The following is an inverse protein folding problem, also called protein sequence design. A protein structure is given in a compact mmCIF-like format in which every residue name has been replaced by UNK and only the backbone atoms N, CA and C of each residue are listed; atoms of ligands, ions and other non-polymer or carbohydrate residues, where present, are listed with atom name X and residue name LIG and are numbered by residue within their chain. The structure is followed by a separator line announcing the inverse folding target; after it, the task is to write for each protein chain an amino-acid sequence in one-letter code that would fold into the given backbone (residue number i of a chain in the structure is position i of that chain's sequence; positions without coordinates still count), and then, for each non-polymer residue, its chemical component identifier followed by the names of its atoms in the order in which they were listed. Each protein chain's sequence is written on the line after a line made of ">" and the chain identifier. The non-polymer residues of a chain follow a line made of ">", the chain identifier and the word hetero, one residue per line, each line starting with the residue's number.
data_IF_290374191624
#
_entry.id   IF_290374191624
#
_cell.length_a   1.000
_cell.length_b   1.000
_cell.length_c   1.000
_cell.angle_alpha   90.00
_cell.angle_beta   90.00
_cell.angle_gamma   90.00
#
_symmetry.space_group_name_H-M   'P 1'
#
loop_
_entity.id
_entity.type
_entity.pdbx_description
1 polymer ?
#
# COMPACT_ATOMS: atom_id res chain seq x y z
N UNK A 1 -2.56 10.55 -13.70
CA UNK A 1 -3.51 9.55 -13.49
C UNK A 1 -3.61 9.81 -11.74
N UNK A 2 -4.99 8.86 -11.10
CA UNK A 2 -5.11 9.72 -9.40
C UNK A 2 -5.92 8.00 -9.08
N UNK A 3 -5.38 7.95 -7.79
CA UNK A 3 -5.76 6.50 -6.93
C UNK A 3 -6.60 6.85 -5.52
N UNK A 4 -7.33 6.34 -5.53
CA UNK A 4 -8.11 6.74 -4.37
C UNK A 4 -8.61 5.19 -3.73
N UNK A 5 -8.02 5.05 -2.42
CA UNK A 5 -8.50 3.73 -1.32
C UNK A 5 -10.11 4.37 -1.16
N UNK A 6 -10.73 2.73 -1.44
CA UNK A 6 -12.47 2.77 -1.52
C UNK A 6 -12.79 1.89 -0.09
N UNK A 7 -12.02 0.89 0.13
CA UNK A 7 -12.04 0.50 1.40
C UNK A 7 -10.62 -0.32 1.59
N UNK A 8 -10.35 -0.19 2.74
CA UNK A 8 -8.79 -0.59 2.98
C UNK A 8 -8.52 -1.81 3.49
N UNK A 9 -7.43 -2.18 3.97
CA UNK A 9 -7.47 -3.64 4.77
C UNK A 9 -8.44 -3.93 6.13
N UNK A 10 -8.56 -4.92 6.24
CA UNK A 10 -9.55 -5.16 7.37
C UNK A 10 -8.90 -5.81 8.36
N UNK A 11 -7.84 -6.24 7.97
CA UNK A 11 -6.69 -7.19 9.35
C UNK A 11 -4.81 -6.43 9.04
N UNK A 12 -4.29 -5.55 9.75
CA UNK A 12 -2.90 -5.56 9.91
C UNK A 12 -2.45 -6.81 9.71
N UNK A 13 -1.30 -6.96 8.62
CA UNK A 13 -0.21 -7.90 7.99
C UNK A 13 0.89 -8.15 9.32
N UNK A 14 1.09 -6.99 10.45
CA UNK A 14 1.93 -7.41 11.59
C UNK A 14 0.35 -7.00 12.99
N UNK A 15 1.18 -7.95 13.86
CA UNK A 15 0.00 -8.11 14.81
C UNK A 15 0.78 -6.89 16.11
N UNK A 16 -0.22 -6.55 16.71
CA UNK A 16 0.27 -5.76 17.59
C UNK A 16 1.03 -6.81 18.98
N UNK A 17 0.57 -7.66 18.88
CA UNK A 17 1.51 -8.91 20.07
C UNK A 17 3.10 -8.84 19.19
N UNK A 18 2.98 -9.27 17.69
CA UNK A 18 4.09 -9.24 17.34
C UNK A 18 5.48 -7.73 17.53
N UNK A 19 4.42 -6.73 17.12
CA UNK A 19 5.07 -5.50 17.24
C UNK A 19 5.99 -5.30 19.06
N UNK A 20 4.75 -5.70 19.84
CA UNK A 20 5.55 -5.71 21.39
C UNK A 20 6.75 -6.61 21.55
N UNK A 21 6.67 -7.79 20.71
CA UNK A 21 7.83 -8.97 21.03
C UNK A 21 8.85 -8.08 20.45
N UNK A 22 8.84 -8.29 19.19
CA UNK A 22 9.93 -7.27 18.62
C UNK A 22 10.50 -5.80 19.24
N UNK A 23 9.84 -4.74 20.50
CA UNK A 23 10.14 -3.92 20.83
C UNK A 23 9.98 -4.53 22.81
N UNK A 24 10.10 -5.93 22.68
CA UNK A 24 10.89 -6.31 24.13
C UNK A 24 9.56 -5.64 25.28
N UNK A 25 8.62 -5.39 24.61
CA UNK A 25 7.72 -4.75 25.77
C UNK A 25 6.60 -5.69 26.42
N UNK A 26 6.20 -5.84 27.71
CA UNK A 26 5.63 -6.91 28.10
C UNK A 26 4.13 -6.67 28.49
N UNK A 27 3.75 -5.22 28.73
CA UNK A 27 2.57 -4.59 29.52
C UNK A 27 1.85 -4.29 27.90
N UNK A 28 0.66 -4.33 28.11
CA UNK A 28 -0.37 -3.85 26.79
C UNK A 28 -0.84 -2.33 27.17
N UNK A 29 -0.13 -1.79 27.78
CA UNK A 29 -1.09 -0.41 27.95
C UNK A 29 -0.78 0.60 26.93
N UNK A 30 0.13 0.37 26.15
CA UNK A 30 0.81 1.18 24.83
C UNK A 30 -0.17 0.13 23.72
N UNK A 31 -1.00 -0.92 23.63
CA UNK A 31 -1.52 -1.41 22.27
C UNK A 31 -1.94 -0.74 21.31
N UNK A 32 -2.66 0.58 22.29
CA UNK A 32 -3.13 1.24 21.16
C UNK A 32 -2.70 2.10 20.43
N UNK A 33 -1.49 2.91 21.21
CA UNK A 33 -0.29 3.65 20.20
C UNK A 33 0.09 2.58 19.11
N UNK A 34 1.08 1.37 19.48
CA UNK A 34 1.84 0.44 18.93
C UNK A 34 0.76 0.34 17.99
N UNK A 35 -0.74 -0.37 17.85
CA UNK A 35 -1.35 -0.02 16.69
C UNK A 35 -1.22 0.92 15.44
N UNK A 36 -1.56 1.85 15.88
CA UNK A 36 -1.38 2.92 15.12
C UNK A 36 -0.44 3.56 14.54
N UNK A 37 0.78 2.82 15.35
CA UNK A 37 1.96 2.80 14.57
C UNK A 37 2.09 2.16 13.26
N UNK A 38 1.88 0.72 13.80
CA UNK A 38 1.68 -0.16 12.87
C UNK A 38 0.72 0.08 11.42
N UNK A 39 -0.67 0.90 11.21
CA UNK A 39 -0.81 1.28 10.66
C UNK A 39 -0.40 2.67 9.82
N UNK A 40 0.61 3.58 10.48
CA UNK A 40 1.46 4.37 9.50
C UNK A 40 2.46 3.99 9.21
N UNK A 41 3.17 3.20 10.07
CA UNK A 41 4.24 2.68 8.85
C UNK A 41 4.11 1.89 7.46
N UNK A 42 2.95 1.02 7.96
CA UNK A 42 2.62 -0.15 6.39
C UNK A 42 1.98 0.75 5.59
N UNK A 43 1.27 2.11 5.63
CA UNK A 43 1.06 3.20 5.01
C UNK A 43 1.81 4.19 4.10
N UNK A 44 2.85 4.39 5.09
CA UNK A 44 3.81 4.80 4.66
C UNK A 44 4.99 3.95 3.52
N UNK A 45 4.99 2.59 4.14
CA UNK A 45 5.73 1.36 3.16
C UNK A 45 5.20 1.34 2.10
N UNK A 46 3.73 0.96 1.74
CA UNK A 46 3.01 0.67 0.92
C UNK A 46 3.08 2.08 -0.40
N UNK A 47 2.82 3.39 0.30
CA UNK A 47 2.92 4.51 -0.91
C UNK A 47 4.48 4.55 -1.29
N UNK A 48 5.70 4.27 -0.28
CA UNK A 48 7.29 4.30 -0.83
C UNK A 48 7.29 2.86 -2.18
N UNK A 49 6.42 1.83 -1.80
CA UNK A 49 7.06 0.90 -2.37
C UNK A 49 5.75 0.43 -4.24
N UNK A 50 4.73 1.35 -3.55
CA UNK A 50 3.78 1.10 -4.98
C UNK A 50 3.31 -0.07 -5.13
N UNK A 51 2.63 -0.61 -3.50
CA UNK A 51 1.93 -2.15 -3.22
C UNK A 51 0.88 -1.85 -2.41
N UNK A 52 0.09 -2.35 -2.46
CA UNK A 52 -0.65 -2.90 -1.34
C UNK A 52 -0.23 -3.99 -0.44
N UNK A 53 -0.11 -4.09 1.07
CA UNK A 53 0.22 -5.10 1.59
C UNK A 53 -0.74 -5.89 2.07
N UNK A 54 -2.38 -5.54 2.06
CA UNK A 54 -3.20 -6.78 1.82
C UNK A 54 -4.37 -6.32 1.07
N UNK A 55 -5.45 -7.01 1.11
CA UNK A 55 -6.44 -7.22 0.12
C UNK A 55 -6.83 -5.92 0.42
N UNK A 56 -7.15 -4.53 -0.85
CA UNK A 56 -7.79 -3.23 -0.45
C UNK A 56 -8.77 -3.39 -2.25
N UNK A 57 -9.51 -2.35 -1.79
CA UNK A 57 -10.56 -1.62 -3.04
C UNK A 57 -9.87 -0.66 -3.77
N UNK A 58 -9.59 -0.56 -4.66
CA UNK A 58 -9.11 1.18 -5.17
C UNK A 58 -10.09 1.73 -6.58
N UNK A 59 -10.07 2.46 -6.56
CA UNK A 59 -10.17 3.09 -7.83
C UNK A 59 -8.77 3.58 -8.36
N UNK A 60 -8.67 3.49 -9.95
CA UNK A 60 -7.64 4.55 -10.66
C UNK A 60 -8.30 5.29 -11.85
N UNK A 61 -7.94 6.53 -11.70
CA UNK A 61 -8.05 7.06 -12.58
C UNK A 61 -7.13 7.76 -14.04
N UNK A 62 -7.16 7.99 -14.94
CA UNK A 62 -6.27 7.82 -15.95
C UNK A 62 -7.21 9.17 -16.85
N UNK A 63 -6.22 10.06 -17.14
CA UNK A 63 -7.39 11.25 -17.93
C UNK A 63 -7.31 10.68 -19.56
N UNK A 64 -6.32 10.02 -19.99
CA UNK A 64 -5.91 9.54 -21.25
C UNK A 64 -4.99 7.96 -21.12
N UNK A 65 -5.53 6.86 -21.98
CA UNK A 65 -5.36 6.23 -21.21
C UNK A 65 -4.81 5.23 -22.93
N UNK A 66 -3.56 5.35 -23.04
CA UNK A 66 -3.63 5.03 -24.50
C UNK A 66 -2.19 4.21 -24.27
N UNK A 67 -3.07 2.79 -24.74
CA UNK A 67 -1.69 1.21 -24.79
C UNK A 67 -1.90 0.42 -23.42
N UNK A 68 -1.31 -0.02 -23.13
CA UNK A 68 -1.12 -0.74 -21.87
C UNK A 68 -0.42 -0.31 -20.53
N UNK A 69 -1.22 0.24 -19.46
CA UNK A 69 -1.21 0.80 -18.51
C UNK A 69 -0.40 -0.03 -16.98
N UNK A 70 0.39 0.12 -16.26
CA UNK A 70 0.38 -0.63 -15.41
C UNK A 70 -0.75 -0.47 -14.43
N UNK A 71 -1.45 -1.20 -13.28
CA UNK A 71 -2.35 -1.01 -12.30
C UNK A 71 -1.49 -0.53 -11.27
N UNK A 72 -1.33 0.27 -10.80
CA UNK A 72 -0.39 0.64 -9.44
C UNK A 72 -1.26 -0.19 -8.28
N UNK A 73 -0.48 0.28 -6.97
CA UNK A 73 -0.83 -0.48 -5.54
C UNK A 73 -0.98 -2.23 -6.33
N UNK A 74 -0.25 -2.87 -6.57
CA UNK A 74 -0.63 -4.37 -6.73
C UNK A 74 0.35 -5.26 -5.51
N UNK A 75 0.25 -6.05 -5.44
CA UNK A 75 0.18 -7.13 -6.75
C UNK A 75 -1.91 -7.94 -6.65
N UNK A 76 -1.34 -8.74 -7.56
CA UNK A 76 -2.70 -9.73 -7.88
C UNK A 76 -4.10 -8.71 -7.98
N UNK A 77 -4.28 -7.62 -8.40
CA UNK A 77 -5.10 -7.07 -9.18
C UNK A 77 -6.03 -7.42 -9.86
N UNK A 78 -7.48 -7.40 -9.60
CA UNK A 78 -8.47 -7.90 -9.96
C UNK A 78 -10.18 -6.71 -10.44
N UNK A 79 -9.55 -6.36 -11.81
CA UNK A 79 -10.29 -5.58 -12.08
C UNK A 79 -12.21 -5.76 -12.01
N UNK A 80 -13.03 -5.06 -11.26
CA UNK A 80 -14.10 -5.17 -11.01
C UNK A 80 -15.21 -4.40 -11.85
N UNK A 81 -15.02 -3.25 -12.52
CA UNK A 81 -15.43 -2.24 -13.31
C UNK A 81 -14.15 -1.36 -14.01
N UNK A 82 -14.59 -0.91 -15.17
CA UNK A 82 -14.11 -0.27 -16.17
C UNK A 82 -15.13 0.73 -16.90
N UNK A 83 -15.12 2.00 -16.70
CA UNK A 83 -16.09 2.64 -16.97
C UNK A 83 -15.32 4.20 -17.67
N UNK A 84 -15.86 5.19 -18.36
CA UNK A 84 -15.59 5.78 -18.86
C UNK A 84 -15.87 7.53 -18.15
N UNK A 85 -16.11 8.38 -17.87
CA UNK A 85 -16.42 10.13 -17.50
C UNK A 85 -17.51 10.15 -17.55
N UNK A 86 -18.13 9.38 -19.03
CA UNK A 86 -19.61 9.35 -19.03
C UNK A 86 -20.62 8.40 -18.17
N UNK A 87 -20.00 7.65 -17.67
CA UNK A 87 -20.30 6.48 -16.82
C UNK A 87 -20.52 5.13 -17.76
N UNK A 88 -20.24 5.20 -18.89
CA UNK A 88 -20.21 3.45 -19.84
C UNK A 88 -19.15 2.34 -19.67
N UNK A 89 -20.03 1.43 -19.61
CA UNK A 89 -18.93 0.65 -19.38
C UNK A 89 -17.99 -0.06 -20.48
N UNK A 90 -16.68 0.40 -20.44
CA UNK A 90 -15.51 0.08 -21.34
C UNK A 90 -14.95 -1.42 -21.55
N UNK A 91 -14.94 -2.14 -22.67
CA UNK A 91 -14.57 -3.29 -23.10
C UNK A 91 -12.65 -2.89 -22.83
N UNK A 92 -12.29 -3.76 -21.22
CA UNK A 92 -11.00 -3.87 -21.75
C UNK A 92 -10.09 -5.07 -21.21
N UNK A 93 -9.07 -5.05 -21.84
CA UNK A 93 -7.95 -6.27 -21.58
C UNK A 93 -7.03 -6.53 -20.03
N UNK A 94 -6.46 -7.32 -19.38
CA UNK A 94 -5.77 -7.45 -18.82
C UNK A 94 -4.72 -8.63 -18.95
N UNK A 95 -3.18 -8.44 -18.48
CA UNK A 95 -2.39 -9.44 -19.16
C UNK A 95 -1.31 -9.16 -17.80
N UNK A 96 -0.11 -10.33 -17.66
CA UNK A 96 0.53 -10.54 -16.76
C UNK A 96 0.14 -11.26 -15.18
N UNK A 97 0.81 -11.72 -14.57
CA UNK A 97 0.83 -12.78 -13.93
C UNK A 97 0.02 -12.33 -12.20
N UNK A 98 1.49 -11.94 -11.20
CA UNK A 98 1.27 -11.22 -9.93
C UNK A 98 0.90 -9.91 -10.76
N UNK A 99 1.63 -9.14 -11.36
CA UNK A 99 1.64 -7.49 -11.78
C UNK A 99 0.99 -7.84 -13.04
N UNK A 100 -0.52 -6.67 -13.27
CA UNK A 100 -0.80 -6.60 -14.12
C UNK A 100 -0.70 -5.20 -14.60
N UNK A 101 -1.01 -5.26 -16.31
CA UNK A 101 -1.34 -4.11 -16.83
C UNK A 101 -2.90 -4.40 -17.49
N UNK A 102 -3.41 -3.00 -17.38
CA UNK A 102 -4.85 -2.68 -18.05
C UNK A 102 -3.97 -2.39 -19.45
N UNK A 103 -5.45 -2.59 -20.49
CA UNK A 103 -5.33 -2.07 -21.59
C UNK A 103 -6.56 -1.80 -21.84
N UNK A 104 -7.08 -0.55 -22.65
CA UNK A 104 -8.37 -0.43 -23.11
C UNK A 104 -8.44 0.67 -24.43
N UNK A 105 -9.11 0.65 -25.11
CA UNK A 105 -9.45 1.33 -26.48
C UNK A 105 -9.39 2.67 -26.64
N UNK A 106 -8.46 3.30 -27.16
CA UNK A 106 -8.66 5.02 -26.77
C UNK A 106 -9.47 5.51 -25.89
N UNK A 107 -9.14 5.54 -24.97
CA UNK A 107 -10.49 6.28 -24.17
C UNK A 107 -9.89 7.27 -22.95
N UNK A 108 -10.30 8.32 -22.98
CA UNK A 108 -10.45 9.16 -22.22
C UNK A 108 -11.26 9.09 -21.28
N UNK A 109 -10.41 9.76 -19.45
CA UNK A 109 -11.33 9.59 -18.45
C UNK A 109 -11.70 8.06 -18.20
N UNK A 110 -10.67 7.51 -18.03
CA UNK A 110 -10.64 5.97 -17.74
C UNK A 110 -10.55 5.53 -16.07
N UNK A 111 -12.02 5.26 -15.14
CA UNK A 111 -11.73 4.82 -14.24
C UNK A 111 -12.38 3.42 -14.31
N UNK A 112 -11.26 2.66 -13.34
CA UNK A 112 -11.39 1.34 -12.94
C UNK A 112 -11.45 1.10 -11.42
N UNK A 113 -12.18 0.53 -11.35
CA UNK A 113 -12.42 -0.17 -9.80
C UNK A 113 -11.92 -1.60 -9.69
N UNK A 114 -10.65 -2.06 -8.82
CA UNK A 114 -10.29 -2.90 -8.68
C UNK A 114 -9.65 -3.35 -7.42
N UNK A 115 -10.15 -4.49 -6.78
CA UNK A 115 -9.18 -5.44 -5.77
C UNK A 115 -7.62 -5.48 -6.14
N UNK A 116 -6.47 -5.29 -5.29
CA UNK A 116 -5.37 -5.81 -5.06
C UNK A 116 -4.63 -5.96 -3.60
N UNK A 117 -3.69 -6.30 -3.69
CA UNK A 117 -3.14 -6.88 -2.09
C UNK A 117 -1.93 -8.14 -2.03
N UNK A 118 -1.16 -8.46 -1.59
CA UNK A 118 -0.92 -9.53 -0.90
C UNK A 118 -1.58 -10.15 -0.37
N UNK A 119 -1.52 -11.55 -0.41
CA UNK A 119 -2.45 -12.65 0.27
C UNK A 119 -1.94 -13.07 1.60
N UNK A 120 -0.95 -13.38 1.60
CA UNK A 120 0.75 -13.30 2.31
C UNK A 120 1.52 -12.34 2.10
N UNK A 121 1.82 -11.77 3.05
CA UNK A 121 2.93 -10.60 3.22
C UNK A 121 4.21 -11.04 3.03
N UNK A 122 5.21 -10.51 2.33
CA UNK A 122 6.77 -11.51 2.23
C UNK A 122 7.11 -10.79 3.56
N UNK A 123 8.23 -11.80 4.45
CA UNK A 123 8.59 -11.88 5.26
C UNK A 123 9.56 -10.29 5.88
N UNK A 124 10.32 -10.21 4.86
CA UNK A 124 10.85 -8.86 4.77
C UNK A 124 9.83 -7.59 4.39
N UNK A 125 8.80 -7.28 4.40
CA UNK A 125 8.35 -6.39 4.44
C UNK A 125 7.33 -6.75 5.95
N UNK A 126 7.31 -7.67 6.28
CA UNK A 126 7.08 -7.66 7.76
C UNK A 126 7.84 -7.27 8.28
N UNK A 127 9.13 -7.53 8.54
CA UNK A 127 10.25 -6.64 9.31
C UNK A 127 10.28 -5.37 8.74
N UNK A 128 10.42 -4.87 7.51
CA UNK A 128 10.22 -3.46 7.02
C UNK A 128 9.38 -3.16 7.93
N UNK A 129 8.02 -3.25 8.58
CA UNK A 129 6.86 -2.71 9.24
C UNK A 129 7.43 -2.49 10.98
N UNK A 130 7.71 -3.74 10.72
CA UNK A 130 8.07 -3.65 12.31
C UNK A 130 9.55 -2.52 13.03
N UNK A 131 10.52 -2.92 11.64
CA UNK A 131 11.96 -1.70 12.12
C UNK A 131 10.72 -0.32 12.13
N UNK A 132 10.39 0.00 11.42
CA UNK A 132 9.61 1.57 11.03
C UNK A 132 8.64 1.59 12.56
N UNK A 133 7.77 0.76 12.97
CA UNK A 133 7.19 0.92 14.30
C UNK A 133 8.36 1.05 15.50
N UNK A 134 9.62 0.30 15.72
CA UNK A 134 10.62 -0.05 16.50
C UNK A 134 11.08 2.11 16.28
N UNK A 135 11.26 2.57 15.23
CA UNK A 135 12.28 3.93 14.92
C UNK A 135 11.29 4.46 15.49
N UNK A 136 9.88 4.77 15.30
CA UNK A 136 8.78 5.79 15.25
C UNK A 136 8.46 5.77 17.06
N UNK A 137 8.85 4.52 17.69
CA UNK A 137 8.14 4.26 19.22
C UNK A 137 9.75 5.07 19.86
N UNK A 138 10.49 4.99 19.32
CA UNK A 138 11.90 4.90 20.22
C UNK A 138 11.95 6.86 20.11
N UNK A 139 11.86 7.37 18.55
CA UNK A 139 12.46 8.70 18.57
C UNK A 139 10.67 9.67 18.59
N UNK A 140 9.82 8.95 19.45
CA UNK A 140 8.31 9.58 19.94
C UNK A 140 8.62 11.30 20.26
N UNK A 141 9.70 11.69 20.68
CA UNK A 141 9.92 12.87 21.39
C UNK A 141 10.09 14.00 20.12
N UNK A 142 10.80 13.38 19.03
CA UNK A 142 11.64 14.08 18.06
C UNK A 142 10.19 14.17 16.87
N UNK A 143 8.96 14.19 16.75
CA UNK A 143 7.79 14.35 16.37
C UNK A 143 7.27 15.48 16.17
N UNK A 144 7.74 16.10 17.25
CA UNK A 144 7.09 17.76 17.36
C UNK A 144 8.38 18.71 16.41
N UNK A 145 9.52 18.40 16.57
CA UNK A 145 10.42 19.76 16.50
C UNK A 145 10.85 20.02 14.81
N UNK A 146 10.74 18.95 14.42
CA UNK A 146 11.07 19.30 12.73
C UNK A 146 10.31 18.53 11.72
N UNK A 147 9.82 19.40 10.80
CA UNK A 147 8.56 19.12 10.06
C UNK A 147 9.34 18.23 8.63
N UNK A 148 10.02 17.49 9.08
CA UNK A 148 10.80 16.12 8.01
C UNK A 148 10.28 14.44 8.27
N UNK A 149 9.39 14.48 9.10
CA UNK A 149 9.22 13.07 9.54
C UNK A 149 8.07 12.49 8.53
N UNK A 150 8.39 12.71 7.45
CA UNK A 150 7.77 11.94 6.22
C UNK A 150 8.37 10.91 5.64
N UNK A 151 9.47 10.97 6.08
CA UNK A 151 10.90 9.73 5.22
C UNK A 151 10.46 8.25 5.75
N UNK A 152 10.61 7.20 5.46
CA UNK A 152 11.03 6.26 6.04
C UNK A 152 12.32 5.88 6.56
N UNK A 153 12.55 5.17 7.71
CA UNK A 153 13.97 4.98 8.75
C UNK A 153 14.80 4.12 7.00
N UNK A 154 16.25 4.44 6.88
CA UNK A 154 16.69 4.20 6.31
C UNK A 154 16.40 2.62 5.90
N UNK A 155 16.71 1.66 7.16
CA UNK A 155 16.86 0.44 7.65
C UNK A 155 15.34 -0.41 6.82
N UNK A 156 14.35 0.45 6.92
CA UNK A 156 13.24 -0.09 6.29
C UNK A 156 13.15 0.51 4.42
N UNK A 157 13.65 2.24 4.56
CA UNK A 157 14.21 1.52 2.67
C UNK A 157 14.31 0.31 1.95
N UNK A 158 15.72 0.28 2.49
CA UNK A 158 16.86 -0.56 1.99
C UNK A 158 15.10 -2.45 2.04
N UNK A 159 14.72 -2.80 2.69
CA UNK A 159 13.76 -3.68 3.21
C UNK A 159 13.26 -3.72 2.03
N UNK A 160 12.30 -2.97 1.96
CA UNK A 160 11.42 -2.12 0.61
C UNK A 160 12.04 -2.34 -0.29
N UNK A 161 12.97 -1.90 -1.10
CA UNK A 161 13.32 -1.04 -2.02
C UNK A 161 13.54 -2.54 -3.51
N UNK A 162 13.97 -3.44 -2.88
CA UNK A 162 13.93 -5.03 -3.51
C UNK A 162 12.11 -5.13 -4.14
N UNK A 163 11.34 -4.44 -3.40
CA UNK A 163 9.99 -4.59 -3.77
C UNK A 163 9.10 -3.50 -4.54
N UNK A 164 9.92 -2.27 -4.32
CA UNK A 164 9.53 -1.35 -5.28
C UNK A 164 9.26 -1.01 -6.37
N UNK A 165 8.24 -0.68 -7.18
CA UNK A 165 7.82 -0.26 -7.99
C UNK A 165 7.54 0.80 -8.81
N UNK A 166 8.73 1.80 -8.39
CA UNK A 166 8.91 3.37 -9.08
C UNK A 166 9.34 3.13 -10.66
#
# INVERSE_FOLDING_TARGET
>A
MEVKIITDISVEPVTVAEARTYLRITTTAQDTLIGELITDARERLEKFTNLSFGAKTLKCRWDVLDGWAEIPYQPNAVVSACINDAGDTLSYDTKGLEYKYLWCVNSTGVTITYTAGFTTLPKALKVAILKEVATSYENRENFYIEGTFNELSNDAKRMAQSYSRN
#
